data_IF_133106554514
#
_entry.id   IF_133106554514
#
_cell.length_a   1.000
_cell.length_b   1.000
_cell.length_c   1.000
_cell.angle_alpha   90.00
_cell.angle_beta   90.00
_cell.angle_gamma   90.00
#
_symmetry.space_group_name_H-M   'P 1'
#
loop_
_entity.id
_entity.type
_entity.pdbx_description
1 polymer ?
#
# COMPACT_ATOMS: atom_id res chain seq x y z
N UNK A 1 -9.34 22.71 5.90
CA UNK A 1 -9.70 23.79 6.21
C UNK A 1 -10.16 23.81 7.38
N UNK A 2 -9.55 24.95 8.36
CA UNK A 2 -9.64 25.39 9.33
C UNK A 2 -10.35 26.33 9.78
N UNK A 3 -11.63 26.83 8.99
CA UNK A 3 -12.60 27.61 9.53
C UNK A 3 -12.35 29.04 10.00
N UNK A 4 -11.59 29.32 9.65
CA UNK A 4 -10.61 30.78 9.80
C UNK A 4 -10.45 31.32 8.46
N UNK A 5 -10.81 32.87 8.24
CA UNK A 5 -10.51 33.91 7.15
C UNK A 5 -9.12 34.10 6.79
N UNK A 6 -8.07 33.67 7.82
CA UNK A 6 -6.85 34.09 7.36
C UNK A 6 -5.89 33.50 9.12
N UNK A 7 -5.52 31.88 8.65
CA UNK A 7 -4.82 31.30 9.60
C UNK A 7 -4.01 31.59 10.06
N UNK A 8 -2.71 31.90 9.32
CA UNK A 8 -1.36 31.85 9.23
C UNK A 8 -1.12 33.14 9.72
N UNK A 9 -1.81 34.09 9.20
CA UNK A 9 -1.62 35.71 9.62
C UNK A 9 -1.00 36.69 8.81
N UNK A 10 -1.01 36.35 7.77
CA UNK A 10 -0.32 36.98 6.23
C UNK A 10 -0.66 38.01 5.57
N UNK A 11 -2.07 37.74 5.77
CA UNK A 11 -3.12 39.18 5.17
C UNK A 11 -3.88 38.65 3.95
N UNK A 12 -3.90 37.23 3.13
CA UNK A 12 -4.41 36.58 2.81
C UNK A 12 -5.71 35.81 2.76
N UNK A 13 -6.80 36.27 2.64
CA UNK A 13 -7.93 35.12 2.79
C UNK A 13 -8.01 34.16 2.23
N UNK A 14 -9.12 33.16 2.50
CA UNK A 14 -9.76 32.08 1.68
C UNK A 14 -8.96 31.27 0.86
N UNK A 15 -7.65 31.19 1.51
CA UNK A 15 -6.56 30.48 1.13
C UNK A 15 -6.83 29.05 0.15
N UNK A 16 -8.27 28.34 1.05
CA UNK A 16 -7.98 26.58 0.72
C UNK A 16 -9.42 26.81 1.13
N UNK A 17 -11.11 26.55 0.71
CA UNK A 17 -12.00 26.30 0.81
C UNK A 17 -12.48 25.54 0.91
N UNK A 18 -13.88 25.07 1.57
CA UNK A 18 -13.83 23.61 1.69
C UNK A 18 -14.15 23.06 0.13
N UNK A 19 -14.99 23.49 -0.17
CA UNK A 19 -14.81 22.83 -1.70
C UNK A 19 -13.43 22.25 -2.27
N UNK A 20 -12.36 22.98 -2.31
CA UNK A 20 -10.99 22.87 -2.41
C UNK A 20 -10.64 21.79 -1.70
N UNK A 21 -10.95 21.11 -0.44
CA UNK A 21 -10.46 20.07 0.24
C UNK A 21 -11.39 18.52 -0.43
N UNK A 22 -12.92 18.93 -0.79
CA UNK A 22 -13.77 18.29 -1.18
C UNK A 22 -13.02 17.72 -2.96
N UNK A 23 -12.98 18.76 -3.18
CA UNK A 23 -12.22 18.75 -4.93
C UNK A 23 -10.92 17.37 -4.99
N UNK A 24 -9.67 17.92 -4.01
CA UNK A 24 -9.02 16.74 -3.69
C UNK A 24 -9.09 15.60 -3.21
N UNK A 25 -10.13 15.43 -2.07
CA UNK A 25 -10.76 14.14 -1.86
C UNK A 25 -11.15 13.59 -2.58
N UNK A 26 -12.02 13.82 -3.99
CA UNK A 26 -12.39 13.63 -4.79
C UNK A 26 -11.18 12.83 -5.96
N UNK A 27 -10.44 14.00 -6.44
CA UNK A 27 -9.28 13.76 -7.11
C UNK A 27 -8.64 12.56 -6.34
N UNK A 28 -8.55 12.16 -5.08
CA UNK A 28 -7.31 11.47 -4.45
C UNK A 28 -8.12 9.87 -4.23
N UNK A 29 -9.33 10.01 -4.13
CA UNK A 29 -10.57 8.55 -4.05
C UNK A 29 -10.49 8.48 -5.54
N UNK A 30 -10.52 9.15 -6.75
CA UNK A 30 -10.60 8.38 -8.02
C UNK A 30 -9.63 8.19 -8.69
N UNK A 31 -8.27 8.45 -8.39
CA UNK A 31 -6.87 7.87 -8.73
C UNK A 31 -7.05 6.42 -8.74
N UNK A 32 -6.75 5.78 -9.79
CA UNK A 32 -6.36 4.61 -10.48
C UNK A 32 -5.52 3.98 -9.88
N UNK A 33 -5.37 3.01 -9.21
CA UNK A 33 -4.61 2.17 -8.68
C UNK A 33 -3.15 1.69 -9.66
N UNK A 34 -1.95 1.38 -9.11
CA UNK A 34 -0.88 0.63 -9.19
C UNK A 34 -1.25 -0.82 -9.83
N UNK A 35 -0.81 -0.69 -11.39
CA UNK A 35 -1.68 -2.36 -12.00
C UNK A 35 -0.21 -3.18 -12.26
N UNK A 36 -0.47 -4.61 -12.30
CA UNK A 36 0.54 -5.45 -12.92
C UNK A 36 0.89 -5.35 -14.30
N UNK A 37 1.82 -4.73 -14.96
CA UNK A 37 2.08 -5.20 -16.23
C UNK A 37 2.64 -6.10 -16.69
N UNK A 38 1.85 -6.53 -17.95
CA UNK A 38 2.25 -7.80 -18.61
C UNK A 38 3.57 -7.50 -19.58
N UNK A 39 4.96 -8.31 -19.24
CA UNK A 39 6.36 -8.51 -20.09
C UNK A 39 5.58 -8.93 -21.43
N UNK A 40 6.38 -8.07 -22.02
CA UNK A 40 6.84 -8.32 -23.20
C UNK A 40 7.18 -10.01 -23.81
N UNK A 41 8.15 -9.75 -22.96
CA UNK A 41 9.34 -11.27 -23.16
C UNK A 41 8.93 -12.09 -22.57
N UNK A 42 8.45 -13.42 -22.74
CA UNK A 42 8.21 -14.64 -22.89
C UNK A 42 8.73 -15.17 -21.22
N UNK A 43 10.26 -14.97 -21.54
CA UNK A 43 11.11 -15.62 -20.34
C UNK A 43 10.85 -14.64 -19.22
N UNK A 44 10.49 -13.46 -19.25
CA UNK A 44 10.11 -12.47 -17.84
C UNK A 44 8.74 -13.29 -17.84
N UNK A 45 7.67 -13.26 -18.61
CA UNK A 45 6.53 -13.87 -18.09
C UNK A 45 6.84 -14.88 -17.42
N UNK A 46 7.19 -16.15 -17.82
CA UNK A 46 7.39 -17.02 -17.04
C UNK A 46 8.47 -17.14 -15.82
N UNK A 47 9.00 -16.30 -15.77
CA UNK A 47 9.80 -15.41 -14.25
C UNK A 47 9.02 -15.01 -13.34
N UNK A 48 8.02 -14.24 -13.93
CA UNK A 48 6.71 -13.45 -13.03
C UNK A 48 6.04 -14.43 -12.87
N UNK A 49 5.70 -15.33 -13.25
CA UNK A 49 4.63 -16.73 -12.49
C UNK A 49 4.61 -17.15 -11.98
N UNK A 50 6.50 -18.11 -11.84
CA UNK A 50 7.27 -18.47 -11.32
C UNK A 50 7.13 -17.67 -10.33
N UNK A 51 8.05 -16.68 -10.06
CA UNK A 51 7.78 -15.51 -8.49
C UNK A 51 7.00 -15.50 -7.87
N UNK A 52 5.76 -15.44 -8.65
CA UNK A 52 4.32 -15.12 -8.13
C UNK A 52 4.26 -16.65 -6.57
N UNK A 53 4.12 -17.65 -7.21
CA UNK A 53 4.40 -18.93 -6.66
C UNK A 53 5.01 -18.68 -5.63
N UNK A 54 6.43 -18.72 -6.05
CA UNK A 54 7.77 -18.31 -4.91
C UNK A 54 7.67 -17.47 -3.69
N UNK A 55 6.85 -16.61 -4.06
CA UNK A 55 6.59 -15.12 -3.01
C UNK A 55 5.26 -15.69 -1.84
N UNK A 56 4.63 -16.51 -2.54
CA UNK A 56 3.44 -17.43 -1.84
C UNK A 56 4.27 -18.49 -0.71
N UNK A 57 5.04 -19.28 -1.39
CA UNK A 57 5.89 -20.09 -0.70
C UNK A 57 6.55 -19.83 -0.02
N UNK A 58 7.63 -18.61 0.23
CA UNK A 58 8.39 -17.96 1.05
C UNK A 58 7.46 -17.20 2.31
N UNK A 59 6.01 -17.76 2.21
CA UNK A 59 5.56 -16.86 3.10
C UNK A 59 5.21 -15.49 3.21
N UNK A 60 5.81 -14.78 2.06
CA UNK A 60 5.27 -13.43 1.99
C UNK A 60 4.36 -12.76 2.25
N UNK A 61 3.51 -13.66 1.37
CA UNK A 61 2.00 -12.99 1.38
C UNK A 61 1.12 -13.50 2.97
N UNK A 62 1.81 -13.72 3.70
CA UNK A 62 1.39 -13.91 5.25
C UNK A 62 0.80 -12.51 5.48
N UNK A 63 1.77 -11.28 4.79
CA UNK A 63 1.49 -9.57 5.54
C UNK A 63 1.17 -8.84 4.12
N UNK A 64 1.90 -9.10 3.11
CA UNK A 64 1.85 -8.94 1.79
C UNK A 64 0.74 -9.55 1.31
N UNK A 65 -0.78 -9.58 1.68
CA UNK A 65 -1.82 -10.28 0.93
C UNK A 65 -1.57 -9.83 -0.16
N UNK A 66 -1.80 -10.95 -1.48
CA UNK A 66 -2.30 -9.89 -2.89
C UNK A 66 -3.57 -9.57 -3.15
N UNK A 67 -4.31 -9.95 -2.35
CA UNK A 67 -5.59 -9.02 -2.98
C UNK A 67 -6.85 -9.16 -1.08
N UNK A 68 -7.13 -8.16 -1.26
CA UNK A 68 -8.23 -7.92 0.31
C UNK A 68 -10.08 -7.82 -0.43
N UNK A 69 -10.34 -8.27 0.20
CA UNK A 69 -12.09 -8.55 -0.15
C UNK A 69 -12.74 -6.71 0.20
N UNK A 70 -13.58 -6.02 -0.58
CA UNK A 70 -14.10 -4.88 -0.29
C UNK A 70 -16.17 -4.90 -0.69
N UNK A 71 -16.68 -4.77 -0.18
CA UNK A 71 -18.10 -5.16 -0.02
C UNK A 71 -18.35 -4.18 -0.85
N UNK A 72 -18.15 -2.78 -0.62
CA UNK A 72 -18.55 -1.58 -1.73
C UNK A 72 -17.97 -0.75 -2.24
N UNK A 73 -18.04 -0.03 -3.72
CA UNK A 73 -16.74 0.64 -4.20
C UNK A 73 -18.22 2.39 -3.88
N UNK A 74 -18.91 2.19 -2.95
CA UNK A 74 -18.99 3.70 -2.05
C UNK A 74 -17.63 4.04 -1.50
N UNK A 75 -17.57 5.46 -1.52
CA UNK A 75 -16.41 5.99 -0.67
C UNK A 75 -17.19 6.88 0.00
N UNK A 76 -17.08 7.03 1.29
CA UNK A 76 -18.16 8.42 2.08
C UNK A 76 -17.24 9.06 2.77
N UNK A 77 -17.10 10.62 2.07
CA UNK A 77 -16.09 11.34 2.40
C UNK A 77 -16.06 11.63 3.92
N UNK A 78 -15.22 11.52 4.77
CA UNK A 78 -15.47 11.94 6.17
C UNK A 78 -15.28 13.35 6.12
N UNK A 79 -15.44 14.65 5.27
CA UNK A 79 -15.54 15.83 5.80
C UNK A 79 -15.02 16.62 6.61
N UNK A 80 -15.14 17.76 7.32
CA UNK A 80 -14.17 18.00 8.20
C UNK A 80 -14.20 17.08 9.50
N UNK A 81 -15.80 16.07 9.72
CA UNK A 81 -15.15 14.90 10.70
C UNK A 81 -14.26 13.88 10.92
N UNK A 82 -12.96 14.24 10.06
CA UNK A 82 -12.28 13.37 10.38
C UNK A 82 -10.66 13.79 11.38
N UNK A 83 -12.04 13.22 12.52
CA UNK A 83 -11.05 13.49 13.77
C UNK A 83 -10.78 12.07 14.43
N UNK A 84 -9.52 12.48 14.98
CA UNK A 84 -9.75 11.22 16.11
C UNK A 84 -10.17 9.83 16.63
N UNK A 85 -10.69 9.11 15.62
CA UNK A 85 -11.76 8.14 15.29
C UNK A 85 -11.66 7.27 14.20
N UNK A 86 -12.62 6.28 14.18
CA UNK A 86 -13.18 5.99 12.46
C UNK A 86 -14.70 6.09 12.79
N UNK A 87 -15.21 7.00 11.87
CA UNK A 87 -16.52 7.93 11.30
C UNK A 87 -17.48 6.15 10.80
N UNK A 88 -18.34 6.19 11.69
CA UNK A 88 -19.67 5.39 11.69
C UNK A 88 -20.43 5.50 10.42
N UNK A 89 -21.10 4.79 9.76
CA UNK A 89 -22.10 4.86 8.63
C UNK A 89 -22.92 5.63 8.98
N UNK A 90 -23.26 6.89 8.51
CA UNK A 90 -24.14 7.49 8.87
C UNK A 90 -23.94 9.07 9.58
N UNK A 91 -23.25 8.76 10.90
CA UNK A 91 -23.05 9.87 11.31
C UNK A 91 -22.55 11.02 10.43
N UNK A 92 -22.76 11.48 9.10
CA UNK A 92 -22.74 12.65 8.55
C UNK A 92 -23.51 12.63 7.15
N UNK A 93 -23.83 14.16 7.04
CA UNK A 93 -24.05 14.26 5.71
C UNK A 93 -23.04 14.37 5.07
N UNK A 94 -21.86 13.69 4.27
CA UNK A 94 -21.06 13.88 3.34
C UNK A 94 -21.14 14.12 1.98
N UNK A 95 -19.91 14.39 0.95
CA UNK A 95 -20.41 13.73 0.05
C UNK A 95 -20.08 12.39 -0.19
N UNK A 96 -20.92 11.87 -1.27
CA UNK A 96 -20.65 10.11 -1.69
C UNK A 96 -20.20 10.30 -2.99
N UNK A 97 -18.79 9.82 -3.39
CA UNK A 97 -18.71 9.49 -4.49
C UNK A 97 -18.70 7.77 -4.59
N UNK A 98 -19.45 7.33 -5.80
CA UNK A 98 -19.86 6.05 -6.28
C UNK A 98 -18.37 5.57 -7.27
N UNK A 99 -17.68 5.01 -6.70
CA UNK A 99 -16.31 4.59 -7.77
C UNK A 99 -16.29 3.81 -8.92
N UNK A 100 -17.90 3.30 -8.30
CA UNK A 100 -18.25 1.92 -9.64
C UNK A 100 -18.86 3.18 -11.05
N UNK A 101 -18.69 3.94 -10.79
CA UNK A 101 -18.43 5.32 -12.29
C UNK A 101 -17.36 5.20 -13.30
N UNK A 102 -16.25 4.88 -11.95
CA UNK A 102 -14.99 4.83 -12.93
C UNK A 102 -14.57 3.69 -13.75
N UNK A 103 -14.01 3.20 -14.68
CA UNK A 103 -13.97 2.44 -15.55
C UNK A 103 -12.95 1.15 -14.98
N UNK A 104 -11.51 1.63 -14.46
CA UNK A 104 -11.12 1.24 -13.20
C UNK A 104 -11.44 0.10 -12.82
N UNK A 105 -12.25 0.67 -11.49
CA UNK A 105 -13.12 0.14 -10.98
C UNK A 105 -13.93 -0.75 -10.57
N UNK A 106 -15.10 -0.42 -11.60
CA UNK A 106 -15.72 -0.87 -12.30
C UNK A 106 -15.31 -2.30 -12.75
N UNK A 107 -14.32 -2.45 -12.94
CA UNK A 107 -13.68 -3.84 -13.72
C UNK A 107 -12.73 -4.90 -13.15
N UNK A 108 -13.39 -4.43 -11.40
CA UNK A 108 -12.05 -4.83 -10.75
C UNK A 108 -12.47 -6.63 -10.52
N UNK A 109 -11.61 -7.21 -10.45
CA UNK A 109 -12.35 -8.67 -10.27
C UNK A 109 -13.33 -8.74 -9.08
N UNK A 110 -14.19 -10.23 -8.77
CA UNK A 110 -15.20 -10.25 -8.48
C UNK A 110 -14.82 -11.66 -6.87
N UNK A 111 -15.21 -11.76 -6.47
CA UNK A 111 -14.87 -13.53 -6.00
C UNK A 111 -16.52 -13.76 -5.55
N UNK A 112 -16.79 -15.43 -5.29
CA UNK A 112 -17.61 -16.03 -5.43
C UNK A 112 -18.89 -15.44 -4.34
N UNK A 113 -18.49 -14.14 -3.33
CA UNK A 113 -19.51 -13.54 -2.88
C UNK A 113 -20.02 -12.22 -3.34
N UNK A 114 -19.26 -11.88 -4.39
CA UNK A 114 -19.48 -10.55 -4.88
C UNK A 114 -18.61 -9.55 -4.67
N UNK A 115 -17.55 -9.92 -3.43
CA UNK A 115 -17.14 -8.58 -3.14
C UNK A 115 -15.88 -8.34 -4.00
N UNK A 116 -15.76 -7.14 -4.36
CA UNK A 116 -14.43 -6.73 -5.18
C UNK A 116 -13.18 -6.98 -5.06
N UNK A 117 -12.23 -7.56 -5.09
CA UNK A 117 -11.22 -8.05 -5.17
C UNK A 117 -10.07 -6.98 -5.23
N UNK A 118 -9.35 -6.19 -4.49
CA UNK A 118 -8.68 -4.92 -4.92
C UNK A 118 -7.23 -5.64 -4.37
N UNK A 119 -5.97 -5.60 -5.50
CA UNK A 119 -4.71 -5.92 -5.49
C UNK A 119 -3.92 -5.52 -4.53
N UNK A 120 -4.13 -5.52 -3.73
CA UNK A 120 -3.11 -4.40 -2.86
C UNK A 120 -1.66 -5.02 -2.22
N UNK A 121 -1.20 -6.12 -2.27
CA UNK A 121 -0.27 -6.55 -1.94
C UNK A 121 -0.09 -6.15 -0.80
N UNK A 122 -0.97 -6.29 -0.07
CA UNK A 122 -0.55 -5.91 1.79
C UNK A 122 -2.02 -6.30 2.86
N UNK A 123 -1.85 -5.82 3.72
CA UNK A 123 -3.21 -6.54 4.79
C UNK A 123 -3.51 -5.08 5.55
N UNK A 124 -3.28 -3.86 5.65
CA UNK A 124 -3.68 -2.72 6.72
C UNK A 124 -3.33 -3.08 7.85
N UNK A 125 -2.61 -4.13 8.10
CA UNK A 125 -2.51 -4.36 9.72
C UNK A 125 -0.78 -3.72 9.70
N UNK A 126 -0.64 -3.23 11.12
CA UNK A 126 0.95 -3.45 11.75
C UNK A 126 1.60 -4.37 12.27
N UNK A 127 2.46 -4.60 11.67
CA UNK A 127 3.87 -5.76 12.36
C UNK A 127 5.01 -5.69 12.50
N UNK A 128 5.80 -6.19 13.68
CA UNK A 128 6.90 -6.18 14.26
C UNK A 128 8.12 -6.46 12.90
N UNK A 129 8.44 -5.26 12.48
CA UNK A 129 9.56 -5.29 10.96
C UNK A 129 10.79 -5.47 11.60
N UNK A 130 11.46 -5.43 12.53
CA UNK A 130 12.91 -5.41 13.20
C UNK A 130 12.80 -5.91 14.16
N UNK A 131 14.10 -6.27 14.75
CA UNK A 131 14.35 -7.03 15.77
C UNK A 131 16.10 -6.89 16.17
N UNK A 132 16.43 -7.61 16.93
CA UNK A 132 17.76 -7.49 17.57
C UNK A 132 18.95 -7.94 16.60
N UNK A 133 18.68 -9.14 15.79
CA UNK A 133 19.44 -9.62 14.60
C UNK A 133 19.05 -8.30 13.38
N UNK A 134 18.22 -8.45 12.86
CA UNK A 134 17.79 -7.49 11.54
C UNK A 134 16.77 -6.15 12.19
N UNK A 135 17.78 -5.18 12.50
CA UNK A 135 17.29 -3.88 13.25
C UNK A 135 17.36 -2.77 11.31
N UNK A 136 17.30 -2.99 10.74
CA UNK A 136 17.61 -1.77 9.56
C UNK A 136 16.33 -1.20 9.27
N UNK A 137 15.62 -1.62 9.46
CA UNK A 137 14.17 -1.32 9.27
C UNK A 137 13.11 -0.78 10.66
N UNK A 138 13.99 -0.96 11.73
CA UNK A 138 13.34 -0.64 13.10
C UNK A 138 14.36 0.48 13.90
N UNK A 139 14.48 1.81 12.91
CA UNK A 139 15.38 2.82 12.74
C UNK A 139 14.88 4.06 13.42
N UNK A 140 13.02 3.91 13.98
CA UNK A 140 12.63 5.06 14.19
C UNK A 140 13.28 5.50 15.48
N UNK A 141 13.32 6.80 15.99
CA UNK A 141 13.78 7.26 17.15
C UNK A 141 12.93 7.23 18.18
N UNK A 142 11.73 8.03 18.06
CA UNK A 142 10.54 8.13 18.54
C UNK A 142 9.81 6.87 18.38
N UNK A 143 9.04 6.84 19.44
CA UNK A 143 7.89 5.97 19.53
C UNK A 143 6.78 6.94 19.30
N UNK A 144 5.92 6.50 18.26
CA UNK A 144 4.12 7.26 18.32
C UNK A 144 3.61 6.58 19.27
N UNK A 145 2.77 7.54 19.70
CA UNK A 145 1.71 7.11 21.09
C UNK A 145 1.60 5.84 20.84
N UNK A 146 1.53 4.48 21.79
CA UNK A 146 1.35 2.91 21.40
C UNK A 146 1.63 1.84 20.61
N UNK A 147 2.58 2.62 19.94
CA UNK A 147 3.14 1.65 18.76
C UNK A 147 4.57 2.25 18.67
N UNK A 148 5.35 0.77 18.78
CA UNK A 148 6.90 0.77 19.33
C UNK A 148 7.07 1.05 18.24
N UNK A 149 9.04 1.24 18.08
CA UNK A 149 9.56 2.36 16.85
C UNK A 149 9.81 0.53 15.96
N UNK A 150 9.93 -0.26 15.97
CA UNK A 150 10.26 -1.79 14.88
C UNK A 150 8.93 -1.86 14.58
N UNK A 151 7.28 -1.19 14.77
CA UNK A 151 5.88 -1.63 14.00
C UNK A 151 5.31 -0.87 13.05
N UNK A 152 5.21 -1.18 12.06
CA UNK A 152 4.77 -0.41 10.91
C UNK A 152 4.03 -1.12 10.10
N UNK A 153 2.88 -0.29 9.38
CA UNK A 153 2.14 -0.93 8.38
C UNK A 153 2.66 -1.56 7.27
N UNK A 154 2.09 -2.65 7.00
CA UNK A 154 2.16 -3.22 5.63
C UNK A 154 2.37 -2.27 4.53
N UNK A 155 3.63 -2.20 4.16
CA UNK A 155 3.55 -1.05 2.69
C UNK A 155 3.12 -2.38 1.39
N UNK A 156 1.92 -1.42 0.70
CA UNK A 156 1.49 -1.88 -0.58
C UNK A 156 2.62 -2.27 -1.18
N UNK A 157 2.55 -3.48 -2.00
CA UNK A 157 3.22 -3.97 -2.96
C UNK A 157 2.47 -3.77 -4.21
N UNK A 158 1.90 -3.15 -4.79
CA UNK A 158 0.89 -2.52 -5.77
C UNK A 158 2.24 -1.07 -6.15
N UNK A 159 2.77 -1.80 -7.15
CA UNK A 159 3.61 0.24 -7.90
C UNK A 159 4.76 -0.10 -7.41
N UNK A 160 5.28 -1.57 -6.41
CA UNK A 160 6.51 -1.37 -6.04
C UNK A 160 8.15 -1.57 -6.85
N UNK A 161 7.84 -2.05 -8.12
CA UNK A 161 8.50 -2.32 -9.16
C UNK A 161 8.90 -0.61 -9.92
N UNK A 162 7.91 0.41 -9.16
CA UNK A 162 8.01 1.50 -9.78
C UNK A 162 8.67 2.63 -8.52
N UNK A 163 8.59 2.12 -7.45
CA UNK A 163 8.97 3.21 -5.99
C UNK A 163 11.12 3.09 -5.25
N UNK A 164 11.49 2.68 -6.37
CA UNK A 164 12.88 2.38 -5.80
C UNK A 164 13.01 3.99 -5.41
N UNK A 165 14.20 4.39 -4.49
CA UNK A 165 14.54 3.59 -3.11
C UNK A 165 13.27 2.63 -2.32
N UNK A 166 13.70 1.87 -1.28
CA UNK A 166 12.54 0.94 -0.59
C UNK A 166 12.89 1.26 0.54
N UNK A 167 11.80 1.28 1.80
CA UNK A 167 11.55 1.29 3.07
C UNK A 167 11.37 2.86 3.40
N UNK A 168 10.87 3.17 4.29
CA UNK A 168 10.33 3.96 5.19
C UNK A 168 11.02 4.97 4.84
N UNK A 169 12.45 4.68 5.03
CA UNK A 169 13.51 6.16 4.85
C UNK A 169 13.48 6.01 3.46
N UNK A 170 13.50 5.25 2.36
CA UNK A 170 13.88 5.60 1.27
C UNK A 170 15.38 5.18 1.00
N UNK A 171 16.23 4.48 1.74
CA UNK A 171 17.30 4.20 1.32
C UNK A 171 18.32 2.72 1.33
N UNK A 172 17.13 1.41 0.89
CA UNK A 172 17.48 0.31 0.29
C UNK A 172 17.30 0.63 -1.16
N UNK A 173 18.44 0.67 -2.23
CA UNK A 173 19.10 0.17 -3.06
C UNK A 173 17.98 -0.58 -4.16
N UNK A 174 17.75 -1.62 -3.28
CA UNK A 174 16.87 -3.03 -4.48
C UNK A 174 16.38 -3.53 -3.73
N UNK A 175 15.13 -4.15 -4.42
CA UNK A 175 13.94 -5.17 -3.71
C UNK A 175 14.67 -6.15 -3.20
N UNK A 176 16.04 -6.78 -3.17
CA UNK A 176 16.45 -7.43 -3.24
C UNK A 176 17.20 -7.06 -1.51
N UNK A 177 17.87 -5.70 -1.54
CA UNK A 177 17.75 -5.43 -0.15
C UNK A 177 17.19 -4.81 0.69
N UNK A 178 15.57 -4.66 0.42
CA UNK A 178 14.55 -4.44 1.37
C UNK A 178 14.04 -5.79 1.88
N UNK A 179 14.44 -7.02 0.92
CA UNK A 179 13.57 -8.42 1.33
C UNK A 179 14.57 -9.00 2.92
N UNK A 180 15.86 -8.71 2.42
CA UNK A 180 16.84 -9.08 3.78
C UNK A 180 16.63 -7.81 4.83
N UNK A 181 16.16 -6.98 4.66
CA UNK A 181 16.11 -5.78 5.77
C UNK A 181 15.06 -6.41 6.67
N UNK A 182 13.54 -7.39 5.92
CA UNK A 182 13.01 -7.80 6.87
C UNK A 182 13.59 -8.93 8.21
N UNK A 183 12.92 -8.18 8.96
CA UNK A 183 13.34 -8.47 10.71
C UNK A 183 11.74 -9.15 11.15
N UNK A 184 11.97 -9.45 12.86
CA UNK A 184 10.90 -9.50 13.63
C UNK A 184 9.65 -10.36 13.12
N UNK A 185 8.61 -10.19 12.57
CA UNK A 185 7.15 -10.96 11.72
C UNK A 185 7.77 -11.54 11.00
N UNK A 186 8.55 -10.86 9.83
CA UNK A 186 8.98 -10.67 8.29
C UNK A 186 10.16 -11.50 8.94
N UNK A 187 10.52 -12.08 9.68
CA UNK A 187 12.42 -12.56 9.75
C UNK A 187 12.34 -13.90 9.20
N UNK A 188 11.36 -15.07 8.86
CA UNK A 188 11.24 -16.18 8.63
C UNK A 188 10.86 -16.38 7.22
N UNK A 189 10.08 -15.40 6.61
CA UNK A 189 10.29 -15.58 5.06
C UNK A 189 11.50 -14.51 4.46
N UNK A 190 12.07 -13.72 5.01
CA UNK A 190 13.57 -13.55 5.26
C UNK A 190 14.23 -14.55 5.28
N UNK A 191 14.35 -15.49 5.59
CA UNK A 191 15.44 -16.27 5.76
C UNK A 191 15.34 -17.27 4.95
N UNK A 192 13.81 -17.79 4.89
CA UNK A 192 13.47 -18.46 3.66
C UNK A 192 13.95 -18.10 2.06
N UNK A 193 13.68 -16.65 1.67
CA UNK A 193 14.01 -15.94 0.47
C UNK A 193 15.95 -16.05 0.55
N UNK A 194 16.40 -15.84 1.92
CA UNK A 194 18.21 -15.30 1.67
C UNK A 194 18.24 -17.32 1.16
N UNK A 195 17.54 -18.25 1.57
CA UNK A 195 17.87 -19.83 1.51
C UNK A 195 17.36 -20.49 0.06
N UNK A 196 16.63 -19.80 -0.34
CA UNK A 196 15.88 -20.00 -1.30
C UNK A 196 17.06 -20.47 -2.64
N UNK A 197 16.69 -20.30 -3.85
CA UNK A 197 17.72 -20.98 -4.61
C UNK A 197 17.88 -19.42 -5.56
N UNK A 198 18.65 -19.27 -6.03
CA UNK A 198 19.08 -18.20 -6.80
C UNK A 198 17.94 -18.19 -8.35
N UNK A 199 17.61 -18.87 -8.59
CA UNK A 199 16.65 -18.63 -9.72
C UNK A 199 15.01 -18.18 -8.89
N UNK A 200 14.76 -18.91 -7.69
CA UNK A 200 13.98 -18.43 -6.87
C UNK A 200 13.39 -17.30 -6.65
N UNK A 201 14.79 -16.35 -5.74
CA UNK A 201 15.33 -15.14 -5.92
C UNK A 201 14.80 -14.09 -7.04
N UNK A 202 15.71 -14.80 -8.08
CA UNK A 202 15.33 -13.58 -9.44
C UNK A 202 14.27 -13.77 -9.57
N UNK A 203 13.45 -15.18 -9.88
CA UNK A 203 11.98 -14.88 -10.18
C UNK A 203 11.00 -14.33 -9.54
N UNK A 204 10.98 -13.96 -7.87
CA UNK A 204 10.44 -13.10 -7.59
C UNK A 204 10.82 -12.05 -7.77
N UNK A 205 11.77 -11.23 -7.95
CA UNK A 205 12.54 -10.12 -8.22
C UNK A 205 11.74 -9.54 -9.38
N UNK A 206 11.59 -10.66 -10.41
CA UNK A 206 10.54 -10.29 -11.68
C UNK A 206 9.58 -10.51 -11.65
N UNK A 207 8.94 -10.90 -10.81
CA UNK A 207 6.98 -10.85 -10.16
C UNK A 207 7.14 -9.10 -10.03
N UNK A 208 7.97 -9.21 -8.56
CA UNK A 208 7.83 -7.47 -7.90
C UNK A 208 7.98 -6.68 -8.59
N UNK A 209 8.71 -6.66 -9.85
CA UNK A 209 9.11 -5.89 -10.91
C UNK A 209 7.48 -5.64 -11.96
N UNK A 210 7.03 -6.66 -12.04
CA UNK A 210 5.67 -6.45 -12.59
C UNK A 210 4.52 -5.25 -12.10
N UNK A 211 4.75 -5.29 -10.61
CA UNK A 211 3.90 -4.35 -10.21
C UNK A 211 4.59 -2.82 -10.35
N UNK A 212 3.61 -1.95 -10.98
CA UNK A 212 4.32 -1.07 -11.36
C UNK A 212 2.82 0.52 -11.37
N UNK A 213 3.53 1.16 -11.16
CA UNK A 213 2.48 2.54 -11.30
C UNK A 213 2.93 2.91 -13.28
N UNK A 214 1.23 2.82 -13.63
CA UNK A 214 1.48 2.94 -14.98
C UNK A 214 1.68 4.89 -15.20
N UNK A 215 2.57 5.12 -16.20
CA UNK A 215 2.51 6.60 -16.60
C UNK A 215 2.09 6.76 -17.76
#
# INVERSE_FOLDING_TARGET
WTGEADFDEDGMSDEILEGDVSAIVAFIAGLQPPTRMKPEQPEWQAAAASGEEVFGGLGCAECHRPALPLKSLRFDDPGPADMAGTMRQGEMEGAVYDLALLEWAANLPRNEAGDVMVPLFGDLKRHVIADQQIAALGNELLAQRFVDRNVFMTGELWGVGSTNPYGHRNDLPSLDAVIRAHGGEGRAAREAYVAAAEKDRSDLIAFLKTLVIEQ
#
